data_IF_863761138819
#
_entry.id   IF_863761138819
#
_cell.length_a   1.000
_cell.length_b   1.000
_cell.length_c   1.000
_cell.angle_alpha   90.00
_cell.angle_beta   90.00
_cell.angle_gamma   90.00
#
_symmetry.space_group_name_H-M   'P 1'
#
loop_
_entity.id
_entity.type
_entity.pdbx_description
1 polymer ?
#
# COMPACT_ATOMS: atom_id res chain seq x y z
N UNK A 1 -36.78 -18.38 -28.98
CA UNK A 1 -35.94 -17.75 -29.30
C UNK A 1 -35.60 -15.95 -29.76
N UNK A 2 -36.68 -15.11 -29.43
CA UNK A 2 -37.12 -13.88 -29.64
C UNK A 2 -37.04 -13.12 -28.35
N UNK A 3 -36.53 -13.93 -27.01
CA UNK A 3 -35.99 -13.70 -25.80
C UNK A 3 -34.47 -13.62 -25.36
N UNK A 4 -33.74 -14.38 -26.35
CA UNK A 4 -32.52 -14.03 -26.29
C UNK A 4 -32.07 -13.13 -27.04
N UNK A 5 -32.42 -12.62 -27.90
CA UNK A 5 -31.82 -11.25 -28.83
C UNK A 5 -32.42 -10.32 -27.96
N UNK A 6 -33.40 -10.15 -27.42
CA UNK A 6 -34.12 -8.48 -26.54
C UNK A 6 -33.19 -8.64 -25.12
N UNK A 7 -32.49 -9.79 -24.48
CA UNK A 7 -31.75 -9.84 -23.10
C UNK A 7 -30.37 -9.40 -23.56
N UNK A 8 -29.79 -9.72 -24.86
CA UNK A 8 -28.45 -9.43 -25.29
C UNK A 8 -28.30 -7.94 -25.50
N UNK A 9 -29.18 -7.64 -26.58
CA UNK A 9 -29.12 -5.92 -26.72
C UNK A 9 -29.59 -5.08 -25.56
N UNK A 10 -30.36 -5.39 -24.78
CA UNK A 10 -30.68 -4.63 -23.14
C UNK A 10 -29.02 -4.80 -21.89
N UNK A 11 -28.53 -5.98 -22.54
CA UNK A 11 -27.15 -6.18 -21.57
C UNK A 11 -26.47 -5.52 -21.74
N UNK A 12 -26.32 -5.76 -23.46
CA UNK A 12 -25.29 -4.36 -24.24
C UNK A 12 -25.62 -3.21 -23.83
N UNK A 13 -26.86 -2.30 -24.20
CA UNK A 13 -26.96 -1.69 -23.79
C UNK A 13 -26.97 -0.85 -22.25
N UNK A 14 -26.72 -1.98 -21.16
CA UNK A 14 -26.39 -1.61 -19.71
C UNK A 14 -24.84 -1.35 -19.81
N UNK A 15 -24.45 -1.99 -20.47
CA UNK A 15 -22.81 -1.85 -20.62
C UNK A 15 -21.92 -1.50 -21.07
N UNK A 16 -22.74 -1.26 -22.13
CA UNK A 16 -21.76 -0.54 -23.14
C UNK A 16 -21.14 0.87 -22.67
N UNK A 17 -22.11 1.60 -21.72
CA UNK A 17 -21.56 3.22 -21.55
C UNK A 17 -20.23 3.00 -20.63
N UNK A 18 -20.55 2.02 -19.51
CA UNK A 18 -19.14 1.78 -18.92
C UNK A 18 -18.34 1.18 -19.36
N UNK A 19 -18.17 0.52 -20.49
CA UNK A 19 -17.08 -0.51 -21.20
C UNK A 19 -16.30 1.27 -21.88
N UNK A 20 -17.43 1.60 -22.28
CA UNK A 20 -17.17 2.76 -23.44
C UNK A 20 -15.78 3.95 -22.49
N UNK A 21 -16.66 4.34 -21.86
CA UNK A 21 -16.16 5.29 -20.58
C UNK A 21 -14.31 4.35 -20.07
N UNK A 22 -14.77 3.19 -19.89
CA UNK A 22 -13.36 2.73 -19.21
C UNK A 22 -12.30 2.25 -20.46
N UNK A 23 -12.65 2.42 -21.69
CA UNK A 23 -11.86 2.08 -22.53
C UNK A 23 -11.16 3.46 -22.81
N UNK A 24 -11.92 4.86 -22.96
CA UNK A 24 -11.40 5.97 -23.34
C UNK A 24 -10.56 6.74 -22.11
N UNK A 25 -11.03 6.35 -20.84
CA UNK A 25 -9.96 7.09 -19.73
C UNK A 25 -9.38 6.02 -19.28
N UNK A 26 -9.30 4.90 -19.23
CA UNK A 26 -8.47 4.37 -19.07
C UNK A 26 -7.23 3.18 -19.32
N UNK A 27 -8.07 2.47 -20.74
CA UNK A 27 -7.29 1.59 -21.89
C UNK A 27 -6.52 2.85 -22.66
N UNK A 28 -6.72 3.71 -23.67
CA UNK A 28 -6.35 4.48 -24.16
C UNK A 28 -5.24 5.10 -23.42
N UNK A 29 -5.16 6.25 -21.97
CA UNK A 29 -4.13 6.70 -21.70
C UNK A 29 -3.02 5.51 -21.49
N UNK A 30 -3.36 4.51 -20.93
CA UNK A 30 -2.62 3.46 -20.92
C UNK A 30 -1.53 2.89 -21.83
N UNK A 31 -2.34 2.78 -23.15
CA UNK A 31 -1.73 2.64 -24.13
C UNK A 31 -0.32 3.38 -24.54
N UNK A 32 -1.03 4.67 -24.60
CA UNK A 32 -0.42 6.36 -24.55
C UNK A 32 1.14 6.33 -23.95
N UNK A 33 0.77 5.40 -22.93
CA UNK A 33 2.36 5.57 -21.52
C UNK A 33 3.01 4.48 -22.07
N UNK A 34 2.98 3.81 -22.87
CA UNK A 34 3.51 2.61 -23.31
C UNK A 34 4.20 2.84 -24.42
N UNK A 35 3.52 3.76 -25.75
CA UNK A 35 3.69 4.33 -26.66
C UNK A 35 4.78 5.32 -26.27
N UNK A 36 4.58 6.08 -25.54
CA UNK A 36 5.58 7.12 -24.90
C UNK A 36 6.94 7.36 -24.52
N UNK A 37 6.51 5.97 -23.39
CA UNK A 37 8.22 5.41 -23.06
C UNK A 37 8.75 5.13 -24.20
N UNK A 38 8.42 4.84 -25.45
CA UNK A 38 9.47 4.29 -26.27
C UNK A 38 10.34 5.86 -27.08
N UNK A 39 9.86 7.33 -26.78
CA UNK A 39 9.73 7.95 -27.45
C UNK A 39 10.80 9.52 -26.41
N UNK A 40 11.51 10.16 -27.07
CA UNK A 40 12.48 10.70 -26.74
C UNK A 40 11.35 12.20 -26.70
N UNK A 41 11.00 12.89 -25.70
CA UNK A 41 9.92 14.01 -25.58
C UNK A 41 10.45 15.10 -24.54
N UNK A 42 10.92 16.30 -24.70
CA UNK A 42 11.20 17.18 -23.69
C UNK A 42 9.92 18.18 -23.61
N UNK A 43 10.04 18.91 -22.70
CA UNK A 43 8.77 19.72 -22.13
C UNK A 43 8.54 20.91 -23.36
N UNK A 44 9.89 21.33 -23.88
CA UNK A 44 9.22 22.73 -24.64
C UNK A 44 9.39 22.54 -26.17
N UNK A 45 9.34 21.03 -26.10
CA UNK A 45 10.26 20.14 -27.86
C UNK A 45 8.39 20.15 -27.86
N UNK A 46 7.64 19.90 -29.34
CA UNK A 46 6.84 19.64 -30.16
C UNK A 46 7.09 18.08 -30.53
N UNK A 47 8.82 18.53 -30.91
CA UNK A 47 8.90 16.93 -31.63
C UNK A 47 9.04 15.22 -30.76
N UNK A 48 8.46 14.74 -31.30
CA UNK A 48 8.91 13.32 -30.25
C UNK A 48 9.65 12.67 -31.37
N UNK A 49 10.45 12.45 -31.18
CA UNK A 49 11.69 11.20 -31.37
C UNK A 49 11.61 10.03 -31.18
N UNK A 50 11.48 9.09 -32.01
CA UNK A 50 11.59 7.48 -31.57
C UNK A 50 12.87 7.01 -31.03
N UNK A 51 12.79 6.60 -29.94
CA UNK A 51 14.46 5.80 -29.42
C UNK A 51 14.38 4.59 -29.37
N UNK A 52 13.05 4.06 -29.23
CA UNK A 52 13.08 2.86 -29.30
C UNK A 52 13.35 2.24 -27.52
N UNK A 53 14.00 1.64 -27.36
CA UNK A 53 14.82 0.85 -25.23
C UNK A 53 15.60 1.85 -25.30
N UNK A 54 15.79 2.70 -25.40
CA UNK A 54 16.90 4.06 -24.62
C UNK A 54 16.94 4.20 -23.46
N UNK A 55 15.14 4.74 -23.19
CA UNK A 55 14.80 5.39 -21.67
C UNK A 55 14.71 4.24 -20.98
N UNK A 56 14.58 3.08 -20.97
CA UNK A 56 14.41 1.93 -20.55
C UNK A 56 16.38 1.33 -19.95
N UNK A 57 17.29 1.76 -20.94
CA UNK A 57 18.69 1.03 -20.82
C UNK A 57 18.99 2.20 -20.15
N UNK A 58 18.97 3.34 -20.13
CA UNK A 58 18.56 4.27 -19.11
C UNK A 58 18.53 4.20 -17.60
N UNK A 59 17.14 3.44 -17.36
CA UNK A 59 17.00 3.47 -16.72
C UNK A 59 17.76 2.42 -15.76
N UNK A 60 17.85 1.45 -16.30
CA UNK A 60 19.09 0.35 -15.48
C UNK A 60 20.39 0.97 -14.95
N UNK A 61 20.87 2.13 -15.39
CA UNK A 61 22.30 2.73 -15.37
C UNK A 61 21.47 3.73 -14.50
N UNK A 62 20.63 4.23 -13.97
CA UNK A 62 20.21 5.43 -13.04
C UNK A 62 20.00 4.84 -11.50
N UNK A 63 21.37 5.02 -10.84
CA UNK A 63 21.57 4.86 -9.38
C UNK A 63 20.44 5.57 -8.30
N UNK A 64 19.49 6.62 -9.15
CA UNK A 64 18.61 6.94 -8.00
C UNK A 64 17.61 6.37 -8.15
N UNK A 65 17.07 5.97 -10.07
CA UNK A 65 16.01 5.52 -9.86
C UNK A 65 16.16 4.01 -8.90
N UNK A 66 16.85 3.49 -9.44
CA UNK A 66 17.65 2.22 -8.97
C UNK A 66 17.18 2.32 -7.43
N UNK A 67 17.63 3.37 -6.48
CA UNK A 67 17.60 3.62 -5.13
C UNK A 67 16.13 3.67 -4.86
N UNK A 68 15.53 4.40 -5.78
CA UNK A 68 14.06 4.81 -5.04
C UNK A 68 13.08 3.69 -5.63
N UNK A 69 13.48 2.84 -6.35
CA UNK A 69 12.96 1.24 -6.26
C UNK A 69 13.15 0.14 -5.44
N UNK A 70 14.23 0.65 -4.61
CA UNK A 70 14.75 -0.42 -3.72
C UNK A 70 13.78 -0.29 -2.13
N UNK A 71 13.81 1.97 -1.76
CA UNK A 71 13.26 2.39 -1.36
C UNK A 71 11.53 1.56 -1.04
N UNK A 72 11.12 1.86 -2.16
CA UNK A 72 9.78 1.64 -2.85
C UNK A 72 9.37 0.00 -2.13
N UNK A 73 10.36 -0.97 -2.90
CA UNK A 73 10.19 -2.06 -2.83
C UNK A 73 10.19 -2.21 -0.69
N UNK A 74 10.91 -1.66 -0.25
CA UNK A 74 11.51 -2.07 1.31
C UNK A 74 10.09 -1.09 2.16
N UNK A 75 9.23 0.02 1.64
CA UNK A 75 8.19 -0.16 2.41
C UNK A 75 7.02 -0.75 1.98
N UNK A 76 6.85 -1.35 0.78
CA UNK A 76 5.82 -2.17 0.47
C UNK A 76 5.98 -3.26 1.33
N UNK A 77 7.20 -3.94 1.34
CA UNK A 77 7.19 -5.26 2.12
C UNK A 77 7.12 -5.36 3.73
N UNK A 78 7.50 -3.67 4.24
CA UNK A 78 7.46 -4.10 5.63
C UNK A 78 6.61 -3.44 6.28
N UNK A 79 5.79 -2.62 5.51
CA UNK A 79 4.74 -1.76 5.80
C UNK A 79 3.53 -2.86 5.89
N UNK A 80 3.29 -4.02 4.61
CA UNK A 80 2.66 -4.84 4.86
C UNK A 80 2.45 -5.79 5.88
N UNK A 81 3.76 -6.50 5.86
CA UNK A 81 4.15 -6.97 7.23
C UNK A 81 3.88 -6.78 8.32
N UNK A 82 3.83 -5.63 8.91
CA UNK A 82 4.01 -5.06 10.50
C UNK A 82 2.25 -4.77 10.63
N UNK A 83 1.57 -4.24 9.27
CA UNK A 83 0.33 -3.76 9.61
C UNK A 83 -0.48 -4.80 9.59
N UNK A 84 -0.50 -6.08 8.57
CA UNK A 84 -0.94 -7.34 8.64
C UNK A 84 -0.69 -8.28 10.22
N UNK A 85 0.21 -8.16 10.66
CA UNK A 85 1.36 -8.84 11.93
C UNK A 85 0.12 -8.20 13.27
N UNK A 86 0.30 -6.66 13.17
CA UNK A 86 -0.79 -6.07 14.20
C UNK A 86 -2.23 -5.93 14.08
N UNK A 87 -3.29 -5.85 12.88
CA UNK A 87 -4.18 -6.01 12.27
C UNK A 87 -4.77 -6.76 13.01
N UNK A 88 -4.28 -8.52 12.73
CA UNK A 88 -4.44 -9.64 13.09
C UNK A 88 -4.51 -10.21 14.21
N UNK A 89 -3.20 -9.89 14.93
CA UNK A 89 -3.47 -9.79 16.87
C UNK A 89 -4.50 -9.12 16.91
N UNK A 90 -4.39 -7.49 16.68
CA UNK A 90 -5.68 -6.79 17.71
C UNK A 90 -7.00 -7.32 16.99
N UNK A 91 -7.06 -7.46 16.05
CA UNK A 91 -8.52 -8.25 15.83
C UNK A 91 -8.94 -9.00 16.30
N UNK A 92 -7.41 -10.11 16.84
CA UNK A 92 -8.26 -11.61 17.54
C UNK A 92 -8.13 -11.15 19.09
N UNK A 93 -7.47 -10.39 19.25
CA UNK A 93 -7.69 -9.89 20.67
C UNK A 93 -9.33 -9.71 21.21
N UNK A 94 -9.35 -7.89 19.98
CA UNK A 94 -10.71 -7.74 20.26
C UNK A 94 -12.37 -8.13 19.96
N UNK A 95 -11.67 -9.84 19.33
CA UNK A 95 -13.17 -10.90 18.77
C UNK A 95 -13.30 -11.77 19.79
N UNK A 96 -12.52 -11.81 20.55
CA UNK A 96 -12.54 -13.00 21.34
C UNK A 96 -13.07 -12.61 22.76
N UNK A 97 -11.62 -11.82 23.00
CA UNK A 97 -11.59 -11.36 24.54
C UNK A 97 -12.67 -10.73 25.58
N UNK A 98 -13.98 -10.28 24.85
CA UNK A 98 -15.23 -10.02 24.99
C UNK A 98 -14.70 -8.61 26.06
N UNK A 99 -13.69 -7.65 25.54
CA UNK A 99 -12.87 -6.48 26.21
C UNK A 99 -14.35 -5.45 26.17
N UNK A 100 -14.12 -4.92 27.38
CA UNK A 100 -15.30 -3.91 27.92
C UNK A 100 -14.48 -2.71 27.32
N UNK A 101 -14.95 -1.97 26.81
CA UNK A 101 -15.08 -1.09 25.67
C UNK A 101 -14.66 -1.44 23.95
N UNK A 102 -14.54 -2.55 23.71
CA UNK A 102 -14.56 -3.09 22.46
C UNK A 102 -14.75 -2.07 21.15
N UNK A 103 -16.33 -1.54 21.27
CA UNK A 103 -16.48 -0.49 20.06
C UNK A 103 -15.15 0.78 20.21
N UNK A 104 -15.23 1.34 21.48
CA UNK A 104 -14.14 2.62 21.84
C UNK A 104 -12.32 2.26 21.02
N UNK A 105 -11.78 1.25 21.34
CA UNK A 105 -11.46 0.69 20.83
C UNK A 105 -10.84 0.72 19.12
N UNK A 106 -11.59 -0.15 18.61
CA UNK A 106 -12.18 -0.03 17.64
C UNK A 106 -12.32 1.27 16.51
N UNK A 107 -12.83 2.55 17.07
CA UNK A 107 -13.02 3.84 17.08
C UNK A 107 -11.27 4.59 16.66
N UNK A 108 -10.71 4.51 17.82
CA UNK A 108 -9.96 4.60 17.87
C UNK A 108 -8.69 4.55 16.97
N UNK A 109 -8.53 3.00 17.29
CA UNK A 109 -7.48 2.42 15.52
C UNK A 109 -8.31 2.70 14.41
N UNK A 110 -9.46 2.74 14.24
CA UNK A 110 -9.93 2.93 12.84
C UNK A 110 -9.73 5.05 12.44
N UNK A 111 -9.83 5.96 13.33
CA UNK A 111 -9.79 7.53 13.48
C UNK A 111 -8.20 7.76 12.25
N UNK A 112 -7.48 7.11 12.22
CA UNK A 112 -6.19 7.21 11.45
C UNK A 112 -6.66 7.27 10.34
N UNK A 113 -7.31 6.26 9.86
CA UNK A 113 -7.48 5.69 8.41
C UNK A 113 -8.83 6.84 7.60
N UNK A 114 -9.36 7.42 8.39
CA UNK A 114 -10.61 8.55 7.63
C UNK A 114 -9.67 9.56 7.42
N UNK A 115 -8.29 10.00 8.42
CA UNK A 115 -7.76 11.54 7.86
C UNK A 115 -7.34 11.37 6.20
N UNK A 116 -6.92 12.59 6.06
CA UNK A 116 -6.32 12.29 4.53
C UNK A 116 -4.54 12.61 4.77
N UNK A 117 -3.95 11.81 3.84
CA UNK A 117 -2.61 11.43 3.88
C UNK A 117 -1.67 12.59 4.26
N UNK A 118 -1.93 13.71 4.12
CA UNK A 118 -1.97 14.94 4.18
C UNK A 118 -1.88 15.75 5.78
N UNK A 119 -3.05 15.17 5.93
CA UNK A 119 -2.98 15.54 7.58
C UNK A 119 -1.80 14.89 8.78
N UNK A 120 -1.98 13.40 8.14
CA UNK A 120 -1.14 12.22 8.81
C UNK A 120 -0.11 12.94 9.12
N UNK A 121 0.34 13.14 7.29
CA UNK A 121 2.13 13.57 7.05
C UNK A 121 2.42 14.70 7.91
N UNK A 122 1.36 15.94 8.13
CA UNK A 122 1.30 16.86 8.92
C UNK A 122 1.44 16.91 10.07
N UNK A 123 1.00 15.39 10.69
CA UNK A 123 0.93 15.40 11.99
C UNK A 123 2.23 14.67 12.88
N UNK A 124 2.64 13.60 12.05
CA UNK A 124 3.96 13.02 12.04
C UNK A 124 4.96 14.34 11.97
N UNK A 125 5.06 14.91 10.44
CA UNK A 125 6.19 15.69 10.32
C UNK A 125 6.30 16.73 12.09
N UNK A 126 5.08 17.08 12.58
CA UNK A 126 4.94 17.84 13.81
C UNK A 126 5.92 16.80 14.91
N UNK A 127 5.43 15.74 15.06
CA UNK A 127 5.81 14.87 16.07
C UNK A 127 7.86 14.43 15.94
N UNK A 128 7.72 14.39 14.32
CA UNK A 128 8.80 14.40 14.28
C UNK A 128 10.21 15.37 14.36
N UNK A 129 9.75 16.80 14.40
CA UNK A 129 10.70 18.29 14.48
C UNK A 129 11.55 17.82 15.62
N UNK A 130 13.01 18.00 14.66
CA UNK A 130 14.30 17.92 15.70
C UNK A 130 14.10 18.64 17.18
N UNK A 131 13.85 19.67 17.22
CA UNK A 131 13.61 21.00 18.21
C UNK A 131 12.11 20.89 18.47
N UNK A 132 11.90 20.69 19.80
CA UNK A 132 10.31 21.03 20.30
C UNK A 132 9.71 20.11 19.63
N UNK A 133 10.01 19.17 19.04
CA UNK A 133 9.33 18.01 18.76
C UNK A 133 8.75 16.95 19.59
N UNK A 134 7.58 16.35 19.82
CA UNK A 134 6.83 15.35 20.71
C UNK A 134 8.40 13.81 20.69
N UNK A 135 8.40 13.58 19.73
CA UNK A 135 9.01 11.93 20.52
C UNK A 135 10.59 12.98 20.77
N UNK A 136 11.32 13.28 20.58
CA UNK A 136 12.67 14.53 21.05
C UNK A 136 12.31 14.84 22.08
N UNK A 137 11.40 15.22 22.48
CA UNK A 137 11.02 15.83 23.91
C UNK A 137 10.73 14.56 25.13
N UNK A 138 10.31 14.07 24.68
CA UNK A 138 9.57 12.57 25.75
C UNK A 138 10.73 11.89 25.67
N UNK A 139 11.80 11.72 24.69
CA UNK A 139 12.90 10.98 25.25
C UNK A 139 14.01 11.81 25.71
N UNK A 140 13.80 13.53 25.52
CA UNK A 140 14.63 14.36 26.47
C UNK A 140 14.32 14.00 27.74
N UNK A 141 12.89 13.47 28.54
CA UNK A 141 12.80 13.34 29.69
C UNK A 141 13.55 12.33 30.44
N UNK A 142 14.02 11.00 29.45
CA UNK A 142 14.75 10.10 30.15
C UNK A 142 16.24 10.07 29.78
N UNK A 143 16.75 10.93 28.71
CA UNK A 143 18.10 10.80 28.68
C UNK A 143 18.42 12.47 28.09
N UNK A 144 19.50 12.51 28.73
CA UNK A 144 20.44 14.15 28.56
C UNK A 144 21.07 13.75 27.03
N UNK A 145 20.11 14.70 25.65
CA UNK A 145 20.76 14.72 24.85
C UNK A 145 21.54 16.03 24.30
N UNK A 146 22.54 15.84 23.88
CA UNK A 146 23.39 16.73 23.19
C UNK A 146 22.77 17.33 22.07
N UNK A 147 22.67 16.66 21.13
CA UNK A 147 22.03 16.58 19.89
C UNK A 147 20.34 16.03 19.53
N UNK A 148 19.74 16.88 19.18
CA UNK A 148 18.33 16.14 18.84
C UNK A 148 18.42 15.17 17.75
N UNK A 149 17.14 14.11 17.75
CA UNK A 149 17.55 12.55 16.51
C UNK A 149 16.97 13.36 15.49
N UNK A 150 17.52 13.29 14.48
CA UNK A 150 16.62 13.88 13.01
C UNK A 150 15.92 12.62 12.37
N UNK A 151 14.41 12.24 12.79
CA UNK A 151 13.89 11.27 12.59
C UNK A 151 13.58 11.10 11.10
N UNK A 152 13.67 12.39 10.48
CA UNK A 152 13.53 12.32 8.96
C UNK A 152 14.75 12.84 8.59
N UNK A 153 15.75 12.44 9.25
CA UNK A 153 17.42 12.58 8.42
C UNK A 153 17.45 11.20 7.60
N UNK A 154 18.67 10.79 6.71
CA UNK A 154 18.65 9.62 5.79
C UNK A 154 18.41 8.57 6.49
N UNK A 155 19.42 8.27 7.43
CA UNK A 155 19.22 6.73 8.36
C UNK A 155 17.88 6.65 9.11
N UNK A 156 16.93 7.87 9.53
CA UNK A 156 15.68 7.53 9.92
C UNK A 156 14.62 7.50 9.20
N UNK A 157 14.38 8.49 7.66
CA UNK A 157 13.60 8.73 7.30
C UNK A 157 12.69 7.59 6.83
N UNK A 158 12.97 6.46 6.12
CA UNK A 158 12.58 5.44 5.55
C UNK A 158 11.49 4.68 6.94
N UNK A 159 11.96 4.34 8.01
CA UNK A 159 11.44 4.04 9.45
C UNK A 159 10.42 5.04 10.06
N UNK A 160 10.60 6.08 9.93
CA UNK A 160 9.71 7.25 10.14
C UNK A 160 8.76 7.05 9.01
N UNK A 161 8.51 7.30 7.89
CA UNK A 161 7.78 6.75 7.26
C UNK A 161 6.79 5.53 7.26
N UNK A 162 7.75 4.53 7.33
CA UNK A 162 7.15 3.26 7.86
C UNK A 162 5.63 3.21 9.40
N UNK A 163 6.22 4.02 9.78
CA UNK A 163 5.53 4.18 11.48
C UNK A 163 4.29 4.90 10.95
N UNK A 164 4.10 5.77 10.28
CA UNK A 164 2.98 6.94 10.03
C UNK A 164 2.39 6.32 9.02
N UNK A 165 3.03 5.62 8.00
CA UNK A 165 1.77 4.66 7.17
C UNK A 165 1.18 3.46 8.00
N UNK A 166 1.82 2.82 8.74
CA UNK A 166 1.57 1.25 9.72
C UNK A 166 -0.01 1.85 10.45
N UNK A 167 0.63 3.00 11.29
CA UNK A 167 -0.61 3.72 11.75
C UNK A 167 -1.66 3.66 11.26
N UNK A 168 -1.75 4.30 10.42
CA UNK A 168 -2.50 4.90 9.75
C UNK A 168 -3.67 3.66 9.09
N UNK A 169 -2.94 2.28 8.30
CA UNK A 169 -3.40 1.41 8.10
C UNK A 169 -3.98 -0.01 8.77
N UNK A 170 -3.74 0.02 10.23
CA UNK A 170 -3.63 -0.81 11.12
C UNK A 170 -5.16 -0.59 11.63
N UNK A 171 -6.10 0.16 11.28
CA UNK A 171 -7.08 0.62 12.00
C UNK A 171 -8.44 -0.43 10.84
N UNK A 172 -8.12 -0.36 9.83
CA UNK A 172 -9.00 -0.63 8.54
C UNK A 172 -9.00 -2.33 8.68
N UNK A 173 -7.57 -3.17 8.19
CA UNK A 173 -7.52 -3.96 8.64
C UNK A 173 -7.92 -4.66 9.33
N UNK A 174 -7.63 -4.37 10.72
CA UNK A 174 -8.26 -4.95 11.86
C UNK A 174 -9.63 -5.10 12.14
N UNK A 175 -10.60 -4.21 11.93
CA UNK A 175 -11.74 -4.35 11.50
C UNK A 175 -12.42 -4.65 10.84
N UNK A 176 -11.36 -5.67 9.22
CA UNK A 176 -12.39 -6.31 7.67
C UNK A 176 -11.93 -7.68 8.92
N UNK A 177 -10.57 -7.84 9.85
CA UNK A 177 -10.21 -9.11 10.04
C UNK A 177 -11.26 -9.72 11.40
N UNK A 178 -11.61 -8.83 12.11
CA UNK A 178 -12.64 -8.67 13.34
C UNK A 178 -13.92 -9.44 12.66
N UNK A 179 -14.47 -8.76 11.70
CA UNK A 179 -15.71 -9.06 10.95
C UNK A 179 -15.48 -10.65 10.58
N UNK A 180 -14.42 -10.95 10.01
CA UNK A 180 -14.24 -12.32 9.29
C UNK A 180 -13.52 -12.78 10.66
N UNK A 181 -13.40 -12.90 11.59
CA UNK A 181 -13.09 -13.80 12.52
C UNK A 181 -14.66 -13.85 13.52
N UNK A 182 -15.29 -12.86 13.24
CA UNK A 182 -16.60 -12.92 14.13
C UNK A 182 -17.22 -14.28 13.17
N UNK A 183 -17.20 -14.41 11.79
CA UNK A 183 -18.20 -15.34 11.09
C UNK A 183 -17.95 -16.87 11.55
N UNK A 184 -16.50 -16.95 12.09
CA UNK A 184 -16.04 -18.19 12.26
C UNK A 184 -16.94 -19.23 13.60
N UNK A 185 -17.82 -20.26 13.29
CA UNK A 185 -18.35 -20.74 14.14
C UNK A 185 -17.84 -21.25 15.58
N UNK A 186 -18.66 -20.86 16.42
CA UNK A 186 -17.93 -20.82 17.49
C UNK A 186 -17.59 -22.20 18.68
N UNK A 187 -18.63 -23.05 18.02
CA UNK A 187 -18.85 -24.91 18.17
C UNK A 187 -16.86 -24.95 17.86
N UNK A 188 -16.09 -24.50 17.03
CA UNK A 188 -14.78 -25.13 16.30
C UNK A 188 -14.08 -24.53 17.47
N UNK A 189 -14.27 -23.51 18.28
CA UNK A 189 -13.39 -23.10 19.13
C UNK A 189 -14.07 -23.84 20.17
N UNK A 190 -14.98 -24.34 21.00
CA UNK A 190 -15.02 -25.21 22.09
C UNK A 190 -15.28 -26.21 22.12
N UNK A 191 -14.89 -27.25 20.68
CA UNK A 191 -14.27 -28.56 20.70
C UNK A 191 -13.23 -28.58 20.93
N UNK A 192 -12.52 -27.17 20.17
CA UNK A 192 -10.57 -27.08 20.58
C UNK A 192 -10.31 -26.99 21.84
N UNK A 193 -11.09 -26.57 22.44
CA UNK A 193 -10.76 -26.22 23.92
C UNK A 193 -11.22 -27.55 24.96
N UNK A 194 -11.92 -28.08 24.34
CA UNK A 194 -12.31 -29.57 24.89
C UNK A 194 -11.04 -30.65 24.93
N UNK A 195 -10.49 -30.32 23.70
CA UNK A 195 -9.16 -31.37 23.60
C UNK A 195 -7.73 -30.52 23.87
N UNK A 196 -8.07 -29.33 24.75
CA UNK A 196 -7.09 -28.67 25.64
C UNK A 196 -6.04 -27.91 24.67
N UNK A 197 -6.54 -27.51 23.09
CA UNK A 197 -6.05 -26.74 23.06
C UNK A 197 -5.48 -25.18 23.31
N UNK A 198 -4.60 -24.35 23.35
CA UNK A 198 -4.53 -23.48 23.94
C UNK A 198 -4.37 -22.20 22.67
N UNK A 199 -4.93 -20.73 23.11
CA UNK A 199 -5.17 -19.59 22.29
C UNK A 199 -4.51 -19.63 21.01
N UNK A 200 -2.95 -19.59 21.25
CA UNK A 200 -2.23 -19.24 20.24
C UNK A 200 -2.47 -20.46 18.91
N UNK A 201 -2.83 -21.87 19.74
CA UNK A 201 -3.19 -22.81 18.75
C UNK A 201 -3.95 -22.49 18.07
N UNK A 202 -5.51 -21.75 18.60
CA UNK A 202 -6.24 -21.97 18.00
C UNK A 202 -6.32 -20.88 17.11
N UNK A 203 -5.33 -19.74 17.50
CA UNK A 203 -5.58 -18.73 16.14
C UNK A 203 -4.56 -19.21 15.18
N UNK A 204 -3.79 -19.74 14.98
CA UNK A 204 -3.07 -20.38 13.91
C UNK A 204 -3.63 -21.87 13.20
N UNK A 205 -4.19 -22.12 14.18
CA UNK A 205 -4.50 -23.87 13.50
C UNK A 205 -6.46 -23.21 13.09
N UNK A 206 -6.70 -22.94 13.54
CA UNK A 206 -8.45 -22.71 13.20
C UNK A 206 -8.59 -21.22 12.41
N UNK A 207 -8.24 -20.15 13.61
CA UNK A 207 -8.88 -18.62 12.99
C UNK A 207 -8.10 -18.57 11.81
N UNK A 208 -6.77 -18.19 11.61
CA UNK A 208 -6.23 -17.65 10.04
C UNK A 208 -6.35 -18.52 9.14
N UNK A 209 -6.34 -20.17 9.34
CA UNK A 209 -6.76 -21.43 8.47
C UNK A 209 -8.09 -20.66 7.73
N UNK A 210 -9.11 -20.27 8.32
CA UNK A 210 -10.61 -19.79 8.08
C UNK A 210 -10.98 -18.74 7.38
N UNK A 211 -10.09 -17.88 8.19
CA UNK A 211 -10.25 -16.72 7.14
C UNK A 211 -9.34 -16.41 6.26
N UNK A 212 -8.34 -17.30 5.64
CA UNK A 212 -7.12 -16.91 4.58
C UNK A 212 -7.97 -16.50 3.53
N UNK A 213 -8.73 -16.54 2.81
CA UNK A 213 -9.32 -15.87 1.82
C UNK A 213 -9.81 -14.78 1.99
N UNK A 214 -10.10 -14.29 3.30
CA UNK A 214 -10.19 -12.82 3.22
C UNK A 214 -8.63 -12.24 3.19
N UNK A 215 -7.45 -13.13 4.24
CA UNK A 215 -6.44 -12.53 4.40
C UNK A 215 -5.73 -12.09 2.51
N UNK A 216 -6.03 -13.41 1.90
CA UNK A 216 -5.16 -13.39 0.86
C UNK A 216 -5.88 -12.20 0.08
N UNK A 217 -7.42 -12.17 -0.13
CA UNK A 217 -7.84 -10.81 -1.06
C UNK A 217 -7.24 -9.21 -0.52
N UNK A 218 -7.50 -9.57 0.94
CA UNK A 218 -6.80 -7.91 1.66
C UNK A 218 -5.10 -7.90 0.90
N UNK A 219 -4.91 -8.82 0.99
CA UNK A 219 -3.35 -8.79 1.14
C UNK A 219 -2.73 -8.23 -0.28
N UNK A 220 -3.35 -9.02 -1.20
CA UNK A 220 -2.70 -8.75 -2.47
C UNK A 220 -3.77 -7.11 -2.76
N UNK A 221 -4.74 -6.70 -2.54
CA UNK A 221 -5.18 -5.16 -2.26
C UNK A 221 -4.05 -4.29 -1.78
N UNK A 222 -3.68 -4.63 -1.34
CA UNK A 222 -3.04 -3.73 -0.02
C UNK A 222 -1.96 -3.76 -0.52
N UNK A 223 -0.96 -5.01 -1.24
CA UNK A 223 0.39 -4.43 -1.96
C UNK A 223 0.15 -3.53 -2.60
N UNK A 224 -0.79 -3.70 -3.61
CA UNK A 224 -1.03 -2.60 -4.87
C UNK A 224 -1.02 -1.10 -4.42
N UNK A 225 -2.01 -1.11 -3.33
CA UNK A 225 -2.48 0.44 -2.67
C UNK A 225 -1.06 0.63 -2.17
N UNK A 226 -0.32 -0.07 -1.58
CA UNK A 226 0.70 0.46 -0.98
C UNK A 226 1.77 1.39 -1.78
N UNK A 227 2.05 1.05 -2.77
CA UNK A 227 2.97 1.45 -3.96
C UNK A 227 2.07 3.11 -3.90
N UNK A 228 0.88 3.35 -3.81
CA UNK A 228 0.45 4.54 -4.32
C UNK A 228 0.45 5.40 -3.02
N UNK A 229 0.37 5.05 -1.78
CA UNK A 229 0.07 5.39 -0.76
C UNK A 229 1.84 5.66 -0.05
N UNK A 230 2.46 5.04 -0.47
CA UNK A 230 4.45 5.32 -0.39
C UNK A 230 4.72 6.64 -1.27
N UNK A 231 4.20 6.54 -2.28
CA UNK A 231 4.08 7.77 -2.79
C UNK A 231 3.90 9.49 -2.40
N UNK A 232 2.20 8.88 -1.98
CA UNK A 232 1.64 10.31 -1.00
C UNK A 232 2.12 10.67 0.30
N UNK A 233 2.84 9.79 1.03
CA UNK A 233 3.17 9.65 2.49
C UNK A 233 4.88 10.64 1.71
N UNK A 234 5.80 10.09 1.11
CA UNK A 234 7.15 10.51 0.65
C UNK A 234 6.98 11.94 0.27
N UNK A 235 5.88 12.46 -0.56
CA UNK A 235 5.62 13.37 -1.39
C UNK A 235 4.74 14.44 -0.14
N UNK A 236 4.49 14.08 0.96
CA UNK A 236 3.86 15.21 1.95
C UNK A 236 4.57 15.08 2.57
N UNK A 237 5.43 14.22 3.27
CA UNK A 237 6.11 14.46 4.15
C UNK A 237 7.57 15.10 4.23
N UNK A 238 8.56 14.58 3.05
CA UNK A 238 10.06 14.49 2.80
C UNK A 238 10.06 15.00 1.35
N UNK A 239 9.19 15.00 0.06
CA UNK A 239 9.00 15.20 -1.18
C UNK A 239 10.44 14.67 -1.91
N UNK A 240 11.12 13.22 -1.38
CA UNK A 240 12.09 12.40 -1.23
C UNK A 240 13.18 12.91 -0.55
N UNK A 241 13.35 13.68 -0.09
CA UNK A 241 14.67 14.30 0.74
C UNK A 241 14.85 13.08 1.85
N UNK A 242 15.73 13.43 3.00
CA UNK A 242 16.92 14.17 2.28
C UNK A 242 17.71 13.47 1.29
N UNK A 243 18.29 14.19 0.22
CA UNK A 243 19.25 13.67 -0.99
C UNK A 243 18.57 12.63 -1.40
N UNK A 244 17.12 12.12 -2.24
CA UNK A 244 16.67 11.28 -2.34
C UNK A 244 16.72 9.96 -1.28
N UNK A 245 16.98 9.79 -0.11
CA UNK A 245 17.19 8.94 0.78
C UNK A 245 15.35 8.35 1.11
N UNK A 246 14.56 9.06 1.30
CA UNK A 246 13.30 8.50 1.07
C UNK A 246 12.57 8.50 -0.24
N UNK A 247 13.01 8.65 -1.79
CA UNK A 247 12.42 8.96 -2.82
C UNK A 247 11.96 7.56 -3.22
N UNK A 248 10.36 7.27 -3.64
CA UNK A 248 9.79 5.83 -3.81
C UNK A 248 9.60 6.44 -6.05
N UNK A 249 9.99 5.48 -6.44
CA UNK A 249 9.77 5.13 -8.23
C UNK A 249 8.71 5.92 -8.53
N UNK A 250 7.37 6.07 -7.77
CA UNK A 250 6.29 7.29 -8.42
C UNK A 250 6.49 8.48 -8.24
N UNK A 251 7.44 8.78 -7.35
CA UNK A 251 7.43 10.13 -7.23
C UNK A 251 8.94 10.68 -7.40
N UNK A 252 9.60 9.87 -7.81
CA UNK A 252 10.94 9.75 -8.98
C UNK A 252 10.39 9.87 -9.99
N UNK A 253 9.60 9.29 -10.46
CA UNK A 253 8.70 9.26 -12.15
C UNK A 253 8.34 10.78 -11.75
N UNK A 254 7.06 11.19 -11.12
CA UNK A 254 6.90 12.99 -10.83
C UNK A 254 7.73 13.72 -11.45
N UNK A 255 8.61 13.62 -10.37
CA UNK A 255 10.30 14.42 -10.59
C UNK A 255 10.47 14.82 -11.65
N UNK A 256 11.22 13.37 -13.00
CA UNK A 256 11.44 13.38 -14.22
C UNK A 256 10.56 13.97 -14.61
N UNK A 257 9.32 13.59 -15.33
CA UNK A 257 8.20 14.82 -15.66
C UNK A 257 8.06 16.01 -15.48
N UNK A 258 8.42 16.67 -14.62
CA UNK A 258 8.57 17.99 -13.63
C UNK A 258 9.72 18.94 -14.17
N UNK A 259 11.03 18.23 -14.13
CA UNK A 259 12.07 18.20 -15.01
C UNK A 259 11.59 18.33 -16.64
N UNK A 260 10.57 17.88 -16.95
CA UNK A 260 10.49 18.18 -18.61
C UNK A 260 10.75 16.84 -19.40
N UNK A 261 11.10 16.07 -18.58
CA UNK A 261 11.48 14.67 -19.42
C UNK A 261 10.72 13.58 -19.22
N UNK A 262 9.41 14.02 -20.18
CA UNK A 262 8.44 13.34 -20.64
C UNK A 262 8.54 11.64 -21.11
N UNK A 263 9.31 11.29 -21.95
CA UNK A 263 9.59 10.11 -22.70
C UNK A 263 9.84 8.82 -21.46
N UNK A 264 11.13 9.58 -21.09
CA UNK A 264 11.56 8.91 -19.66
C UNK A 264 10.68 8.62 -18.49
N UNK A 265 9.75 9.61 -17.89
CA UNK A 265 8.86 9.22 -16.70
C UNK A 265 7.95 8.34 -17.34
N UNK A 266 7.67 8.23 -18.60
CA UNK A 266 6.73 7.26 -18.98
C UNK A 266 7.37 6.28 -19.05
N UNK A 267 8.47 5.65 -18.93
CA UNK A 267 8.96 4.61 -18.86
C UNK A 267 9.37 4.07 -17.65
N UNK A 268 9.75 4.39 -16.56
CA UNK A 268 9.64 4.94 -15.13
C UNK A 268 8.13 3.92 -15.05
N UNK A 269 7.11 4.86 -15.55
CA UNK A 269 5.56 4.28 -15.20
C UNK A 269 5.80 3.33 -15.83
N UNK A 270 5.87 2.91 -17.15
CA UNK A 270 5.57 1.53 -17.58
C UNK A 270 6.40 0.44 -16.66
N UNK A 271 7.81 0.59 -16.19
CA UNK A 271 8.24 -0.21 -15.32
C UNK A 271 7.76 -0.31 -13.92
N UNK A 272 7.19 0.70 -13.42
CA UNK A 272 6.26 0.52 -12.04
C UNK A 272 5.05 -0.54 -12.43
N UNK A 273 4.04 -0.19 -13.34
CA UNK A 273 3.22 -1.03 -14.11
C UNK A 273 3.61 -2.62 -13.91
N UNK A 274 4.49 -2.84 -14.76
CA UNK A 274 5.19 -4.19 -14.94
C UNK A 274 5.53 -4.97 -13.88
N UNK A 275 5.70 -4.04 -12.50
CA UNK A 275 6.51 -4.33 -10.87
C UNK A 275 5.38 -4.90 -10.55
N UNK A 276 4.07 -3.59 -10.56
CA UNK A 276 2.91 -3.95 -9.67
C UNK A 276 2.07 -5.66 -9.89
N UNK A 277 2.05 -5.51 -11.39
CA UNK A 277 1.33 -6.51 -12.09
C UNK A 277 2.17 -7.72 -11.70
N UNK A 278 3.48 -7.77 -11.91
CA UNK A 278 4.53 -9.51 -11.44
C UNK A 278 4.17 -9.52 -9.77
N UNK A 279 4.41 -8.40 -9.48
CA UNK A 279 4.64 -8.59 -7.92
C UNK A 279 2.91 -9.01 -7.33
N UNK A 280 1.84 -8.43 -7.94
CA UNK A 280 0.30 -9.26 -7.77
C UNK A 280 0.35 -10.29 -7.90
N UNK A 281 0.37 -10.68 -9.45
CA UNK A 281 0.95 -12.35 -9.69
C UNK A 281 1.62 -13.13 -8.81
N UNK A 282 2.43 -13.03 -8.22
CA UNK A 282 3.72 -13.72 -7.43
C UNK A 282 2.84 -13.75 -6.41
N UNK A 283 2.03 -12.51 -5.40
CA UNK A 283 1.15 -12.88 -4.26
C UNK A 283 0.27 -13.93 -4.34
N UNK A 284 -0.67 -13.72 -5.39
CA UNK A 284 -1.75 -14.33 -5.75
C UNK A 284 -1.47 -15.71 -5.75
N UNK A 285 -0.34 -16.12 -6.89
CA UNK A 285 -0.32 -17.23 -6.65
C UNK A 285 0.75 -17.90 -5.25
N UNK A 286 1.91 -17.03 -4.58
CA UNK A 286 2.33 -17.67 -3.60
C UNK A 286 1.24 -17.81 -2.26
N UNK A 287 0.23 -17.56 -2.40
CA UNK A 287 -1.33 -17.64 -1.34
C UNK A 287 -2.07 -18.52 -1.49
N UNK A 288 -2.22 -18.93 -2.68
CA UNK A 288 -3.14 -19.62 -3.20
C UNK A 288 -3.57 -20.48 -2.13
N UNK A 289 -4.61 -21.21 -1.68
CA UNK A 289 -4.86 -22.20 -1.34
C UNK A 289 -6.16 -22.73 -1.69
N UNK A 290 -6.64 -23.88 -1.69
CA UNK A 290 -8.22 -24.43 -1.44
C UNK A 290 -8.66 -23.38 -0.31
N UNK A 291 -10.06 -23.22 -0.23
CA UNK A 291 -11.10 -22.65 1.13
C UNK A 291 -10.99 -23.49 1.55
N UNK A 292 -11.33 -23.63 2.91
CA UNK A 292 -11.50 -24.49 3.76
C UNK A 292 -12.97 -23.87 4.44
N UNK A 293 -14.15 -25.03 3.68
CA UNK A 293 -15.31 -25.32 4.12
C UNK A 293 -16.16 -25.50 5.15
N UNK A 294 -17.01 -24.82 6.13
CA UNK A 294 -17.18 -25.26 7.26
C UNK A 294 -18.76 -25.20 7.73
#
# INVERSE_FOLDING_TARGET
MRTDKSRKRFVFLCVAPATILFFLFMILPTLNVFRMSLYERGAYSPNETFVGLKNFQHLLRDAQFIRSMQNMILLVVVVTIVTFAFALVFAAILTREKIKGQNFFRIIFYIPNILSVVVISGIFSAIYKPENGMLNSIIGLFRNMSDPILWKGEKLVIPSIIIAMVWQAIGYYMVMYMASMSSVPISLYESANLDGAGRLTQFFQITIPLIWTNIRTTLTFFIISTINMAFLFVKAMTSGGPNGASDVALNYMYSQKDAGLYGYSMAIGVVIFLFSFALSACVNKATSRDPLEF
#
